data_IF_404147321856
#
_entry.id   IF_404147321856
#
_cell.length_a   1.000
_cell.length_b   1.000
_cell.length_c   1.000
_cell.angle_alpha   90.00
_cell.angle_beta   90.00
_cell.angle_gamma   90.00
#
_symmetry.space_group_name_H-M   'P 1'
#
loop_
_entity.id
_entity.type
_entity.pdbx_description
1 polymer ?
#
# COMPACT_ATOMS: atom_id res chain seq x y z
N UNK A 1 -63.08 -7.06 -13.45
CA UNK A 1 -62.06 -6.67 -14.46
C UNK A 1 -60.64 -5.89 -14.29
N UNK A 2 -59.77 -6.40 -13.57
CA UNK A 2 -58.53 -5.91 -13.17
C UNK A 2 -57.48 -7.16 -13.01
N UNK A 3 -57.26 -7.82 -14.16
CA UNK A 3 -55.81 -9.06 -13.72
C UNK A 3 -54.95 -8.87 -15.36
N UNK A 4 -54.92 -8.10 -16.11
CA UNK A 4 -54.30 -8.47 -17.02
C UNK A 4 -52.83 -6.98 -17.37
N UNK A 5 -53.10 -6.95 -16.47
CA UNK A 5 -51.70 -5.22 -16.72
C UNK A 5 -50.61 -5.94 -15.93
N UNK A 6 -50.42 -7.14 -15.24
CA UNK A 6 -49.41 -7.24 -14.26
C UNK A 6 -48.15 -7.96 -14.79
N UNK A 7 -48.20 -8.91 -15.61
CA UNK A 7 -47.70 -9.55 -16.68
C UNK A 7 -46.83 -8.99 -17.69
N UNK A 8 -47.53 -7.94 -18.06
CA UNK A 8 -46.42 -7.27 -19.06
C UNK A 8 -45.34 -5.92 -18.58
N UNK A 9 -45.45 -5.61 -17.85
CA UNK A 9 -44.24 -4.93 -16.85
C UNK A 9 -43.45 -6.21 -16.49
N UNK A 10 -43.49 -7.41 -16.06
CA UNK A 10 -42.46 -8.03 -15.42
C UNK A 10 -41.84 -8.89 -17.04
N UNK A 11 -42.56 -8.95 -17.67
CA UNK A 11 -41.81 -9.10 -19.40
C UNK A 11 -40.84 -8.00 -19.64
N UNK A 12 -41.86 -7.21 -19.70
CA UNK A 12 -40.49 -5.95 -19.76
C UNK A 12 -39.45 -5.73 -19.44
N UNK A 13 -39.24 -5.79 -17.68
CA UNK A 13 -38.79 -5.77 -17.00
C UNK A 13 -37.55 -6.82 -17.47
N UNK A 14 -38.01 -7.57 -17.35
CA UNK A 14 -36.96 -8.88 -17.48
C UNK A 14 -36.12 -9.15 -19.22
N UNK A 15 -36.78 -8.81 -20.01
CA UNK A 15 -36.00 -8.39 -21.88
C UNK A 15 -35.32 -6.89 -20.92
N UNK A 16 -35.46 -6.18 -20.39
CA UNK A 16 -34.52 -4.57 -20.42
C UNK A 16 -33.18 -4.81 -19.79
N UNK A 17 -33.77 -6.02 -18.41
CA UNK A 17 -32.40 -6.30 -18.00
C UNK A 17 -31.03 -7.20 -18.56
N UNK A 18 -31.94 -8.32 -19.38
CA UNK A 18 -31.17 -9.12 -20.19
C UNK A 18 -30.52 -7.94 -21.83
N UNK A 19 -31.16 -7.55 -22.01
CA UNK A 19 -30.41 -6.47 -22.68
C UNK A 19 -29.68 -5.78 -22.52
N UNK A 20 -29.51 -4.84 -21.20
CA UNK A 20 -28.65 -4.13 -20.47
C UNK A 20 -27.87 -5.02 -19.89
N UNK A 21 -27.69 -6.20 -19.86
CA UNK A 21 -26.57 -7.66 -18.82
C UNK A 21 -26.02 -8.17 -20.43
N UNK A 22 -26.43 -7.79 -21.08
CA UNK A 22 -25.85 -8.37 -22.62
C UNK A 22 -24.86 -6.97 -23.32
N UNK A 23 -24.87 -5.65 -23.24
CA UNK A 23 -24.75 -4.77 -23.69
C UNK A 23 -23.42 -4.10 -22.48
N UNK A 24 -23.58 -4.37 -21.33
CA UNK A 24 -22.57 -4.11 -20.59
C UNK A 24 -21.60 -5.07 -20.23
N UNK A 25 -21.99 -6.38 -21.04
CA UNK A 25 -21.01 -7.35 -21.36
C UNK A 25 -20.20 -7.49 -22.42
N UNK A 26 -20.70 -7.10 -23.30
CA UNK A 26 -20.12 -6.40 -24.59
C UNK A 26 -19.11 -5.46 -24.63
N UNK A 27 -19.31 -4.43 -23.66
CA UNK A 27 -18.83 -3.55 -23.53
C UNK A 27 -17.42 -3.60 -22.73
N UNK A 28 -17.57 -4.47 -21.72
CA UNK A 28 -16.09 -5.27 -20.89
C UNK A 28 -15.27 -5.91 -21.67
N UNK A 29 -16.15 -6.57 -22.34
CA UNK A 29 -15.10 -7.18 -23.68
C UNK A 29 -14.43 -6.76 -24.18
N UNK A 30 -14.86 -6.03 -24.84
CA UNK A 30 -13.98 -4.42 -26.05
C UNK A 30 -13.50 -4.33 -25.33
N UNK A 31 -13.85 -3.13 -24.17
CA UNK A 31 -12.61 -2.68 -23.07
C UNK A 31 -11.26 -3.37 -22.81
N UNK A 32 -12.25 -4.71 -22.68
CA UNK A 32 -11.07 -5.58 -22.54
C UNK A 32 -9.77 -5.77 -23.48
N UNK A 33 -9.94 -6.43 -24.25
CA UNK A 33 -9.50 -6.62 -25.94
C UNK A 33 -8.71 -5.38 -26.61
N UNK A 34 -9.58 -3.90 -26.31
CA UNK A 34 -8.40 -2.61 -26.29
C UNK A 34 -7.67 -2.71 -25.62
N UNK A 35 -8.06 -2.94 -24.07
CA UNK A 35 -6.31 -2.41 -23.06
C UNK A 35 -5.32 -3.67 -23.67
N UNK A 36 -5.81 -5.06 -24.11
CA UNK A 36 -4.85 -6.23 -24.64
C UNK A 36 -3.97 -5.85 -25.55
N UNK A 37 -4.66 -4.65 -27.13
CA UNK A 37 -4.20 -3.71 -27.93
C UNK A 37 -3.34 -3.27 -27.65
N UNK A 38 -3.39 -2.52 -26.41
CA UNK A 38 -2.44 -1.40 -25.94
C UNK A 38 -1.62 -1.46 -25.41
N UNK A 39 -1.62 -3.18 -24.38
CA UNK A 39 -0.68 -3.83 -24.01
C UNK A 39 0.59 -4.30 -24.53
N UNK A 40 0.04 -4.70 -26.01
CA UNK A 40 0.69 -5.96 -26.73
C UNK A 40 1.90 -4.96 -27.49
N UNK A 41 0.91 -3.34 -28.12
CA UNK A 41 1.85 -2.40 -28.67
C UNK A 41 2.83 -1.85 -28.00
N UNK A 42 2.55 -1.54 -26.60
CA UNK A 42 3.66 -0.69 -25.50
C UNK A 42 4.56 -2.32 -25.53
N UNK A 43 4.31 -3.56 -25.13
CA UNK A 43 5.31 -4.39 -25.63
C UNK A 43 6.53 -4.56 -26.48
N UNK A 44 5.82 -4.06 -27.72
CA UNK A 44 6.61 -4.41 -28.87
C UNK A 44 7.75 -3.17 -29.44
N UNK A 45 7.80 -2.04 -28.14
CA UNK A 45 8.14 -1.08 -28.38
C UNK A 45 7.89 0.23 -29.25
N UNK A 46 8.87 1.34 -28.98
CA UNK A 46 7.82 2.79 -29.18
C UNK A 46 9.49 3.18 -29.25
N UNK A 47 9.01 4.39 -29.38
CA UNK A 47 10.20 5.94 -30.23
C UNK A 47 9.89 6.84 -28.93
N UNK A 48 10.93 6.74 -28.20
CA UNK A 48 10.82 7.83 -27.03
C UNK A 48 10.95 9.13 -26.96
N UNK A 49 11.53 9.80 -28.33
CA UNK A 49 11.47 11.25 -28.41
C UNK A 49 10.01 11.51 -28.70
N UNK A 50 9.44 10.77 -29.70
CA UNK A 50 7.97 11.02 -29.79
C UNK A 50 7.05 10.85 -28.46
N UNK A 51 7.32 9.77 -27.51
CA UNK A 51 6.74 9.18 -26.44
C UNK A 51 6.92 10.98 -25.15
N UNK A 52 8.10 11.32 -25.16
CA UNK A 52 8.56 12.72 -24.92
C UNK A 52 7.01 13.75 -25.33
N UNK A 53 7.15 14.22 -26.46
CA UNK A 53 5.83 14.76 -26.84
C UNK A 53 4.65 14.50 -26.83
N UNK A 54 4.37 12.97 -26.50
CA UNK A 54 3.27 12.80 -26.24
C UNK A 54 2.73 13.40 -24.25
N UNK A 55 3.97 12.92 -23.76
CA UNK A 55 4.05 13.32 -22.03
C UNK A 55 3.72 15.04 -21.54
N UNK A 56 4.32 15.31 -23.06
CA UNK A 56 4.24 16.89 -22.92
C UNK A 56 2.57 17.50 -23.59
N UNK A 57 2.18 16.43 -24.24
CA UNK A 57 0.66 17.16 -24.80
C UNK A 57 -0.47 17.56 -23.87
N UNK A 58 -1.17 18.51 -24.09
CA UNK A 58 -2.68 18.77 -23.33
C UNK A 58 -3.84 17.50 -23.63
N UNK A 59 -3.41 16.90 -24.38
CA UNK A 59 -4.48 16.28 -24.83
C UNK A 59 -4.15 14.85 -23.85
N UNK A 60 -2.89 14.26 -23.62
CA UNK A 60 -2.41 13.30 -22.53
C UNK A 60 -2.55 13.90 -21.24
N UNK A 61 -2.53 15.36 -20.70
CA UNK A 61 -2.27 15.85 -19.81
C UNK A 61 -1.54 15.22 -18.73
N UNK A 62 -0.12 14.70 -18.92
CA UNK A 62 0.59 14.16 -17.95
C UNK A 62 1.29 15.41 -16.76
N UNK A 63 1.42 16.23 -17.83
CA UNK A 63 2.29 17.49 -17.42
C UNK A 63 1.08 17.99 -16.31
N UNK A 64 -0.05 17.92 -16.03
CA UNK A 64 -0.89 18.51 -15.31
C UNK A 64 -0.42 17.79 -13.37
N UNK A 65 -0.16 16.99 -13.30
CA UNK A 65 -0.40 16.10 -12.29
C UNK A 65 1.14 15.34 -11.89
N UNK A 66 2.09 15.41 -12.88
CA UNK A 66 3.05 14.73 -13.04
C UNK A 66 4.59 15.43 -12.76
N UNK A 67 5.33 15.46 -12.53
CA UNK A 67 6.69 16.69 -13.06
C UNK A 67 7.88 15.24 -13.53
N UNK A 68 8.96 16.03 -14.21
CA UNK A 68 9.95 15.57 -14.50
C UNK A 68 11.23 16.33 -14.58
N UNK A 69 11.05 17.24 -14.41
CA UNK A 69 12.32 18.32 -13.48
C UNK A 69 11.44 19.34 -12.58
N UNK A 70 12.17 19.67 -11.93
CA UNK A 70 11.37 21.16 -11.04
C UNK A 70 11.59 20.22 -9.75
N UNK A 71 11.40 21.00 -8.91
CA UNK A 71 10.60 20.75 -7.63
C UNK A 71 9.45 20.68 -6.92
N UNK A 72 8.40 21.26 -7.83
CA UNK A 72 7.31 21.54 -7.62
C UNK A 72 6.56 20.44 -7.09
N UNK A 73 5.55 20.38 -6.39
CA UNK A 73 4.47 19.30 -6.10
C UNK A 73 3.21 19.62 -6.78
N UNK A 74 2.99 18.51 -7.17
CA UNK A 74 2.10 17.72 -7.70
C UNK A 74 0.61 16.70 -7.37
N UNK A 75 -0.19 16.90 -7.58
CA UNK A 75 -1.28 15.73 -7.25
C UNK A 75 -0.80 13.96 -8.07
N UNK A 76 0.31 14.21 -8.59
CA UNK A 76 0.65 12.46 -9.16
C UNK A 76 2.19 12.27 -9.06
N UNK A 77 2.31 11.36 -8.52
CA UNK A 77 4.05 11.21 -7.90
C UNK A 77 5.01 11.34 -9.46
N UNK A 78 6.36 12.08 -8.76
CA UNK A 78 7.24 12.51 -9.55
C UNK A 78 7.89 11.83 -10.25
N UNK A 79 7.66 11.42 -12.23
CA UNK A 79 8.24 10.66 -12.48
C UNK A 79 9.94 10.33 -12.95
N UNK A 80 10.65 11.51 -12.45
CA UNK A 80 12.22 11.47 -12.68
C UNK A 80 12.64 10.06 -13.01
N UNK A 81 12.43 9.20 -12.30
CA UNK A 81 13.16 8.18 -12.21
C UNK A 81 12.10 6.98 -12.36
N UNK A 82 11.09 6.92 -12.70
CA UNK A 82 10.08 5.83 -12.79
C UNK A 82 10.68 4.81 -13.74
N UNK A 83 11.35 4.90 -14.46
CA UNK A 83 11.90 4.01 -15.68
C UNK A 83 13.54 3.03 -14.93
N UNK A 84 13.45 3.32 -13.35
CA UNK A 84 14.55 2.55 -12.38
C UNK A 84 13.45 1.54 -11.39
N UNK A 85 12.08 2.64 -10.85
CA UNK A 85 11.13 1.76 -10.16
C UNK A 85 10.47 0.94 -10.66
N UNK A 86 10.19 0.71 -11.80
CA UNK A 86 9.23 0.13 -12.51
C UNK A 86 9.07 -0.82 -13.55
N UNK A 87 9.04 -2.24 -14.02
CA UNK A 87 9.57 -2.76 -15.11
C UNK A 87 8.58 -2.14 -16.32
N UNK A 88 8.71 -2.55 -17.51
CA UNK A 88 7.82 -2.31 -18.85
C UNK A 88 6.68 -2.42 -18.46
N UNK A 89 6.00 -3.97 -18.23
CA UNK A 89 4.57 -4.70 -17.95
C UNK A 89 3.96 -3.47 -16.60
N UNK A 90 4.46 -3.20 -15.63
CA UNK A 90 3.98 -2.65 -14.35
C UNK A 90 3.92 -1.30 -14.80
N UNK A 91 4.42 -0.26 -15.52
CA UNK A 91 4.83 1.15 -16.14
C UNK A 91 3.49 0.85 -17.36
N UNK A 92 3.18 -0.02 -17.86
CA UNK A 92 1.79 0.02 -18.79
C UNK A 92 1.11 -0.17 -18.07
N UNK A 93 0.56 -1.44 -17.44
CA UNK A 93 -0.08 -1.51 -16.12
C UNK A 93 -0.79 0.12 -15.91
N UNK A 94 0.29 0.52 -15.26
CA UNK A 94 -0.08 1.25 -13.82
C UNK A 94 -0.95 2.36 -15.23
N UNK A 95 -0.65 2.97 -16.40
CA UNK A 95 -1.42 3.93 -17.23
C UNK A 95 -2.23 3.62 -17.88
N UNK A 96 -2.64 2.37 -18.13
CA UNK A 96 -3.61 1.47 -18.50
C UNK A 96 -5.35 1.31 -17.21
N UNK A 97 -4.58 1.39 -16.37
CA UNK A 97 -5.72 0.89 -14.74
C UNK A 97 -5.11 1.82 -13.62
N UNK A 98 -5.19 2.55 -13.99
CA UNK A 98 -4.73 3.98 -12.69
C UNK A 98 -5.20 3.38 -11.38
N UNK A 99 -6.17 2.50 -11.01
CA UNK A 99 -7.27 2.43 -9.94
C UNK A 99 -6.98 1.21 -9.89
N UNK A 100 -6.18 0.12 -10.21
CA UNK A 100 -5.75 -0.98 -9.56
C UNK A 100 -4.76 -1.05 -8.50
N UNK A 101 -3.34 -0.21 -8.62
CA UNK A 101 -3.00 -0.07 -7.52
C UNK A 101 -2.49 0.78 -7.10
N UNK A 102 -3.10 1.79 -6.30
CA UNK A 102 -2.67 3.23 -5.94
C UNK A 102 -1.88 3.35 -4.50
N UNK A 103 -0.61 3.84 -4.93
CA UNK A 103 0.14 3.94 -3.79
C UNK A 103 -0.56 5.27 -2.75
N UNK A 104 0.04 4.46 -1.36
CA UNK A 104 -1.14 5.09 -0.53
C UNK A 104 -0.71 7.32 -0.15
N UNK A 105 0.19 7.32 -0.63
CA UNK A 105 0.47 8.61 -0.97
C UNK A 105 0.24 9.84 -1.93
N UNK A 106 -0.19 9.06 -2.76
CA UNK A 106 -1.40 9.47 -3.84
C UNK A 106 -2.47 8.86 -4.02
N UNK A 107 -3.24 8.02 -2.77
CA UNK A 107 -4.27 7.97 -2.55
C UNK A 107 -5.22 9.10 -2.79
N UNK A 108 -6.58 9.06 -3.33
CA UNK A 108 -7.37 10.25 -3.31
C UNK A 108 -8.44 10.02 -2.18
N UNK A 109 -8.17 11.05 -1.25
CA UNK A 109 -8.89 11.09 -0.21
C UNK A 109 -10.57 12.18 -0.46
N UNK A 110 -11.27 11.65 0.16
CA UNK A 110 -13.10 12.54 -0.31
C UNK A 110 -13.16 12.70 1.06
N UNK A 111 -13.36 14.21 1.20
CA UNK A 111 -13.49 15.11 2.31
C UNK A 111 -14.64 15.69 2.46
N UNK A 112 -15.92 15.51 3.64
CA UNK A 112 -17.43 15.65 3.33
C UNK A 112 -17.38 16.95 4.89
N UNK A 113 -17.83 18.27 4.51
CA UNK A 113 -17.59 18.91 5.77
C UNK A 113 -19.09 19.29 6.26
N UNK A 114 -19.34 19.28 7.08
CA UNK A 114 -20.26 19.84 8.00
C UNK A 114 -21.42 21.02 7.20
N UNK A 115 -20.85 21.17 6.34
CA UNK A 115 -21.66 21.91 5.62
C UNK A 115 -22.29 21.14 4.15
N UNK A 116 -22.10 20.13 4.09
CA UNK A 116 -22.42 18.91 3.30
C UNK A 116 -21.59 18.96 1.70
N UNK A 117 -20.22 19.76 1.84
CA UNK A 117 -19.22 20.23 0.26
C UNK A 117 -18.57 18.84 0.55
N UNK A 118 -18.42 18.13 -0.73
CA UNK A 118 -17.41 17.25 -0.74
C UNK A 118 -16.06 17.95 -1.44
N UNK A 119 -15.09 17.78 -0.79
CA UNK A 119 -13.79 18.08 -1.77
C UNK A 119 -12.57 16.58 -2.06
N UNK A 120 -12.41 16.23 -3.07
CA UNK A 120 -11.88 15.15 -3.46
C UNK A 120 -10.33 15.23 -3.91
N UNK A 121 -9.35 15.04 -3.19
CA UNK A 121 -8.18 15.18 -3.99
C UNK A 121 -6.80 14.60 -3.27
N UNK A 122 -5.90 14.44 -2.99
CA UNK A 122 -4.69 13.45 -2.59
C UNK A 122 -4.35 14.14 -1.54
N UNK A 123 -3.97 13.75 -0.51
CA UNK A 123 -3.39 14.65 0.99
C UNK A 123 -2.36 14.86 0.42
N UNK A 124 -2.21 16.41 0.74
CA UNK A 124 -0.72 17.15 0.83
C UNK A 124 -0.35 17.44 2.06
N UNK A 125 -0.96 17.64 3.42
CA UNK A 125 -0.85 17.73 4.56
C UNK A 125 -1.83 18.03 5.41
N UNK A 126 -1.66 17.24 6.27
CA UNK A 126 -2.38 17.56 7.45
C UNK A 126 -1.92 18.04 8.95
N UNK A 127 -2.66 19.07 9.13
CA UNK A 127 -1.98 19.76 10.84
C UNK A 127 -3.31 19.63 12.11
N UNK A 128 -2.93 20.09 13.29
CA UNK A 128 -3.81 20.18 13.80
C UNK A 128 -4.89 21.06 13.77
N UNK A 129 -4.77 21.96 12.97
CA UNK A 129 -5.95 22.60 12.57
C UNK A 129 -6.52 22.56 10.94
N UNK A 130 -5.96 21.82 9.74
CA UNK A 130 -6.50 21.68 8.49
C UNK A 130 -6.42 20.16 7.95
N UNK A 131 -6.70 20.26 6.99
CA UNK A 131 -6.73 19.28 5.98
C UNK A 131 -6.03 19.91 4.65
N UNK A 132 -5.12 19.49 3.73
CA UNK A 132 -4.49 20.32 2.56
C UNK A 132 -4.96 18.96 1.68
N UNK A 133 -5.39 19.34 0.42
CA UNK A 133 -5.27 18.75 -0.34
C UNK A 133 -5.25 18.88 -2.24
N UNK A 134 -4.18 18.23 -2.64
CA UNK A 134 -4.43 18.43 -4.18
C UNK A 134 -5.58 17.97 -5.21
N UNK A 135 -6.33 18.53 -5.55
CA UNK A 135 -7.66 18.12 -6.80
C UNK A 135 -7.29 18.22 -7.97
N UNK A 136 -7.48 17.44 -8.84
CA UNK A 136 -7.58 16.96 -10.00
C UNK A 136 -6.92 18.04 -11.33
N UNK A 137 -6.75 19.23 -10.92
CA UNK A 137 -6.29 20.22 -11.56
C UNK A 137 -5.38 20.67 -10.48
N UNK A 138 -4.59 19.77 -9.71
CA UNK A 138 -3.89 20.30 -8.96
C UNK A 138 -3.60 21.73 -8.25
N UNK A 139 -4.88 22.15 -7.56
CA UNK A 139 -4.95 23.01 -6.95
C UNK A 139 -5.36 22.48 -5.71
N UNK A 140 -4.10 23.93 -4.93
CA UNK A 140 -4.42 23.07 -3.02
C UNK A 140 -5.81 23.94 -2.76
N UNK A 141 -6.49 22.49 -2.14
CA UNK A 141 -7.60 23.01 -1.08
C UNK A 141 -7.35 22.76 0.16
N UNK A 142 -7.40 23.97 1.47
CA UNK A 142 -7.26 24.02 2.34
C UNK A 142 -8.92 23.60 3.13
N UNK A 143 -9.23 22.48 4.10
CA UNK A 143 -10.77 22.75 4.83
C UNK A 143 -9.78 22.32 6.71
N UNK A 144 -10.68 23.53 7.24
CA UNK A 144 -10.29 23.29 8.51
C UNK A 144 -10.71 21.95 8.98
N UNK A 145 -10.17 21.74 10.06
CA UNK A 145 -10.42 20.49 10.60
C UNK A 145 -11.77 20.34 11.51
N UNK A 146 -12.34 21.54 12.21
CA UNK A 146 -13.63 21.57 12.81
C UNK A 146 -14.46 22.05 11.43
N UNK A 147 -14.03 22.43 10.27
CA UNK A 147 -15.31 22.22 9.07
C UNK A 147 -15.53 20.19 8.72
N UNK A 148 -14.54 19.75 9.28
CA UNK A 148 -14.49 18.22 8.19
C UNK A 148 -15.84 17.30 9.33
N UNK A 149 -16.24 16.56 8.61
CA UNK A 149 -17.72 15.40 9.28
C UNK A 149 -17.17 14.60 9.03
N UNK A 150 -17.05 14.04 7.73
CA UNK A 150 -16.45 12.80 7.18
C UNK A 150 -15.44 12.66 6.23
N UNK A 151 -14.07 11.90 6.63
CA UNK A 151 -13.14 11.35 5.63
C UNK A 151 -13.09 10.27 5.47
N UNK A 152 -12.91 10.04 3.70
CA UNK A 152 -13.04 8.19 3.34
C UNK A 152 -11.72 8.17 2.75
N UNK A 153 -11.18 7.36 2.05
CA UNK A 153 -10.37 7.05 1.13
C UNK A 153 -10.88 6.52 0.28
N UNK A 154 -10.83 6.80 -0.99
CA UNK A 154 -11.09 6.71 -2.47
C UNK A 154 -10.35 5.22 -3.18
N UNK A 155 -10.90 4.19 -3.59
CA UNK A 155 -10.50 3.51 -4.29
C UNK A 155 -10.17 3.51 -5.40
N UNK A 156 -10.68 5.16 -6.16
CA UNK A 156 -10.44 5.54 -7.33
C UNK A 156 -9.05 6.75 -7.45
N UNK A 157 -8.39 6.23 -8.27
CA UNK A 157 -7.31 7.22 -8.57
C UNK A 157 -7.68 8.52 -9.21
N UNK A 158 -7.15 10.04 -8.83
CA UNK A 158 -7.06 11.37 -9.38
C UNK A 158 -6.35 11.10 -11.12
N UNK A 159 -5.73 10.03 -11.74
CA UNK A 159 -5.50 9.66 -12.69
C UNK A 159 -6.47 9.41 -13.44
N UNK A 160 -6.59 9.65 -14.63
CA UNK A 160 -8.00 9.35 -15.26
C UNK A 160 -8.38 7.89 -15.77
N UNK A 161 -9.40 7.52 -15.59
CA UNK A 161 -9.41 6.10 -15.97
C UNK A 161 -9.34 6.39 -17.64
N UNK A 162 -9.37 5.38 -18.27
CA UNK A 162 -9.57 5.52 -19.71
C UNK A 162 -8.42 6.27 -20.69
N UNK A 163 -7.11 7.16 -19.95
CA UNK A 163 -6.37 7.87 -20.18
C UNK A 163 -5.53 7.44 -21.72
N UNK A 164 -5.47 6.50 -21.99
CA UNK A 164 -5.00 5.46 -23.17
C UNK A 164 -5.50 6.04 -24.35
N UNK A 165 -6.91 6.09 -24.20
CA UNK A 165 -7.83 6.58 -25.13
C UNK A 165 -7.80 7.61 -25.76
N UNK A 166 -7.16 8.23 -25.19
CA UNK A 166 -7.13 9.51 -25.31
C UNK A 166 -5.27 9.74 -26.74
N UNK A 167 -5.09 8.64 -26.44
CA UNK A 167 -4.24 8.42 -27.85
C UNK A 167 -4.11 7.51 -28.38
N UNK A 168 -3.37 6.81 -29.43
CA UNK A 168 -3.05 5.37 -30.35
C UNK A 168 -2.45 4.72 -29.83
N UNK A 169 -2.92 3.62 -29.92
CA UNK A 169 -1.72 2.48 -29.68
C UNK A 169 -0.12 2.78 -29.59
N UNK A 170 0.13 3.26 -30.74
CA UNK A 170 1.35 3.75 -31.05
C UNK A 170 2.00 4.90 -30.44
N UNK A 171 1.37 5.77 -30.42
CA UNK A 171 1.47 7.15 -29.30
C UNK A 171 1.34 6.52 -27.66
N UNK A 172 0.72 5.60 -27.42
CA UNK A 172 1.02 5.12 -25.70
C UNK A 172 2.04 4.25 -25.56
N UNK A 173 2.50 3.30 -26.68
CA UNK A 173 3.89 2.56 -27.04
C UNK A 173 4.72 3.54 -26.87
N UNK A 174 4.99 4.90 -27.64
CA UNK A 174 5.87 5.73 -27.75
C UNK A 174 5.84 6.35 -26.24
N UNK A 175 4.71 6.79 -25.38
CA UNK A 175 5.06 7.30 -24.31
C UNK A 175 5.70 6.35 -23.03
N UNK A 176 5.29 5.42 -23.31
CA UNK A 176 6.03 3.84 -22.38
C UNK A 176 7.14 3.99 -22.51
N UNK A 177 7.96 3.90 -23.96
CA UNK A 177 9.25 3.67 -24.47
C UNK A 177 9.48 4.86 -23.79
N UNK A 178 9.26 6.31 -23.69
CA UNK A 178 10.21 7.29 -23.01
C UNK A 178 9.95 7.32 -21.30
N UNK A 179 8.86 6.92 -20.73
CA UNK A 179 9.29 6.44 -19.52
C UNK A 179 9.82 5.64 -18.62
N UNK A 180 10.16 4.26 -19.97
CA UNK A 180 11.64 3.40 -19.33
C UNK A 180 12.95 4.26 -19.62
N UNK A 181 13.05 5.42 -20.55
CA UNK A 181 14.24 6.40 -20.54
C UNK A 181 14.66 7.25 -18.77
N UNK A 182 13.38 7.37 -17.89
CA UNK A 182 13.76 8.43 -16.82
C UNK A 182 13.83 7.58 -16.06
N UNK A 183 15.02 7.73 -15.81
CA UNK A 183 16.12 6.63 -14.71
C UNK A 183 17.34 8.09 -14.29
N UNK A 184 17.59 7.70 -12.74
CA UNK A 184 18.99 8.36 -12.35
C UNK A 184 20.01 8.17 -13.36
N UNK A 185 20.43 9.43 -13.63
CA UNK A 185 21.61 9.57 -14.26
C UNK A 185 22.83 8.74 -13.36
N UNK A 186 23.75 7.93 -14.56
CA UNK A 186 24.36 6.88 -13.90
C UNK A 186 25.25 8.08 -13.19
N UNK A 187 25.61 7.82 -12.14
CA UNK A 187 26.15 7.85 -10.37
C UNK A 187 27.02 6.93 -11.13
N UNK A 188 28.51 7.47 -11.48
CA UNK A 188 29.74 5.80 -11.71
C UNK A 188 29.74 5.10 -10.37
N UNK A 189 29.51 4.11 -10.55
CA UNK A 189 29.44 3.60 -8.46
C UNK A 189 30.54 3.28 -8.36
N UNK A 190 31.75 3.62 -8.69
CA UNK A 190 33.05 3.72 -8.23
C UNK A 190 33.72 5.20 -7.25
N UNK A 191 32.65 6.22 -7.60
CA UNK A 191 31.89 6.98 -6.80
C UNK A 191 31.43 7.24 -5.39
N UNK A 192 30.82 6.09 -5.03
CA UNK A 192 30.10 6.23 -4.08
C UNK A 192 30.73 5.35 -2.91
N UNK A 193 31.07 4.97 -1.89
CA UNK A 193 31.72 4.47 -1.18
C UNK A 193 31.24 3.15 -0.64
N UNK A 194 31.60 1.67 -0.98
CA UNK A 194 30.66 1.04 -0.30
C UNK A 194 29.65 -0.02 -1.31
N UNK A 195 29.40 0.76 -2.62
CA UNK A 195 28.92 0.36 -3.97
C UNK A 195 29.29 -0.62 -4.78
N UNK A 196 29.36 -1.85 -5.34
CA UNK A 196 29.93 -2.54 -6.56
C UNK A 196 29.19 -2.09 -7.70
N UNK A 197 30.34 -2.13 -8.92
CA UNK A 197 29.35 -1.81 -10.07
C UNK A 197 29.03 -2.84 -10.77
N UNK A 198 29.30 -4.20 -10.00
CA UNK A 198 28.53 -5.63 -10.26
C UNK A 198 28.32 -6.16 -9.33
N UNK A 199 27.44 -6.77 -9.02
CA UNK A 199 26.94 -7.37 -8.28
C UNK A 199 27.16 -9.39 -8.53
N UNK A 200 28.23 -9.95 -8.25
CA UNK A 200 28.80 -11.11 -8.64
C UNK A 200 27.66 -12.18 -8.26
N UNK A 201 27.27 -12.95 -9.99
CA UNK A 201 26.35 -13.99 -9.53
C UNK A 201 27.00 -15.18 -8.51
N UNK A 202 26.16 -15.61 -7.17
CA UNK A 202 26.74 -16.57 -6.51
C UNK A 202 26.90 -17.82 -7.26
N UNK A 203 27.89 -18.49 -7.17
CA UNK A 203 28.62 -20.01 -7.66
C UNK A 203 27.56 -20.97 -7.47
N UNK A 204 27.19 -20.59 -6.38
CA UNK A 204 26.19 -21.81 -5.90
C UNK A 204 24.67 -21.16 -5.91
N UNK A 205 23.45 -21.44 -6.62
CA UNK A 205 22.21 -20.84 -6.58
C UNK A 205 21.32 -20.98 -5.38
N UNK A 206 21.32 -20.22 -4.70
CA UNK A 206 20.07 -20.60 -3.59
C UNK A 206 18.88 -21.57 -3.86
N UNK A 207 18.48 -21.98 -3.10
CA UNK A 207 17.00 -22.71 -3.59
C UNK A 207 16.19 -22.64 -2.03
N UNK A 208 15.22 -21.99 -2.38
CA UNK A 208 14.38 -21.57 -1.82
C UNK A 208 12.94 -22.63 -1.75
N UNK A 209 13.25 -23.42 0.22
CA UNK A 209 12.82 -24.26 0.43
C UNK A 209 11.39 -23.74 1.27
N UNK A 210 9.89 -24.53 1.30
CA UNK A 210 9.51 -24.48 2.02
C UNK A 210 9.03 -24.62 3.08
N UNK A 211 8.76 -23.60 4.27
CA UNK A 211 9.11 -23.21 5.90
C UNK A 211 8.12 -24.46 6.02
N UNK A 212 6.42 -24.98 6.36
CA UNK A 212 6.11 -25.38 6.27
C UNK A 212 5.17 -26.34 5.64
N UNK A 213 4.23 -27.13 5.77
CA UNK A 213 3.43 -27.91 5.25
C UNK A 213 1.98 -26.98 4.26
N UNK A 214 1.58 -27.47 3.01
CA UNK A 214 0.73 -26.97 2.16
C UNK A 214 -0.43 -26.52 2.95
N UNK A 215 -1.27 -27.63 4.46
CA UNK A 215 -2.45 -27.26 5.15
C UNK A 215 -2.62 -25.78 5.47
N UNK A 216 -0.93 -25.84 6.08
CA UNK A 216 -0.93 -24.12 6.64
C UNK A 216 -0.74 -23.24 5.98
N UNK A 217 -1.84 -22.44 6.53
CA UNK A 217 -2.06 -20.85 5.81
C UNK A 217 -1.73 -19.84 6.78
N UNK A 218 -0.97 -18.66 6.45
CA UNK A 218 -1.25 -18.00 7.63
C UNK A 218 -1.48 -16.15 6.63
N UNK A 219 -2.52 -15.83 7.31
CA UNK A 219 -3.51 -14.63 7.10
C UNK A 219 -2.40 -13.00 6.69
N UNK A 220 -1.94 -12.81 5.93
CA UNK A 220 -1.00 -11.63 5.93
C UNK A 220 0.52 -11.93 7.11
N UNK A 221 1.56 -12.62 7.19
CA UNK A 221 2.30 -12.92 8.04
C UNK A 221 2.98 -11.90 7.67
N UNK A 222 3.89 -11.07 8.50
CA UNK A 222 4.79 -10.12 8.31
C UNK A 222 5.86 -10.39 9.30
N UNK A 223 5.57 -11.13 10.15
CA UNK A 223 7.02 -11.11 11.14
C UNK A 223 7.09 -12.79 11.43
N UNK A 224 8.42 -13.08 11.72
CA UNK A 224 8.61 -14.73 11.73
C UNK A 224 10.15 -14.56 12.55
N UNK A 225 9.63 -15.00 13.86
CA UNK A 225 10.82 -15.27 14.46
C UNK A 225 11.02 -16.26 15.61
N UNK A 226 11.90 -16.77 15.79
CA UNK A 226 12.17 -18.60 16.76
C UNK A 226 11.97 -18.46 17.92
N UNK A 227 11.06 -19.10 18.85
CA UNK A 227 10.57 -18.86 19.98
C UNK A 227 11.92 -19.20 21.01
N UNK A 228 12.61 -18.76 21.61
CA UNK A 228 13.54 -19.10 22.91
C UNK A 228 13.06 -19.92 23.33
N UNK A 229 14.44 -21.24 23.57
CA UNK A 229 14.15 -22.13 24.44
C UNK A 229 13.46 -23.57 23.19
N UNK A 230 13.11 -23.25 21.82
CA UNK A 230 12.88 -24.33 21.49
C UNK A 230 13.90 -24.51 20.45
N UNK A 231 14.09 -25.30 19.69
CA UNK A 231 14.80 -26.24 17.97
C UNK A 231 14.08 -25.61 17.54
N UNK A 232 13.07 -26.06 16.82
CA UNK A 232 11.59 -25.81 16.07
C UNK A 232 10.57 -24.38 15.88
N UNK A 233 10.17 -24.32 16.52
CA UNK A 233 9.64 -23.44 17.31
C UNK A 233 9.80 -22.26 16.76
N UNK A 234 8.65 -21.86 15.72
CA UNK A 234 8.65 -19.94 15.04
C UNK A 234 7.10 -19.40 15.24
N UNK A 235 7.38 -17.84 16.19
CA UNK A 235 6.33 -17.40 16.17
C UNK A 235 6.03 -16.75 14.80
N UNK A 236 4.89 -16.76 14.31
CA UNK A 236 4.28 -16.15 12.94
C UNK A 236 3.32 -15.08 13.31
N UNK A 237 3.91 -13.77 12.69
CA UNK A 237 2.67 -12.85 13.28
C UNK A 237 1.87 -12.28 12.32
N UNK A 238 0.78 -12.40 12.44
CA UNK A 238 -0.23 -12.34 11.37
C UNK A 238 -1.01 -10.97 11.34
N UNK A 239 -0.49 -9.94 11.10
CA UNK A 239 -0.70 -8.48 10.64
C UNK A 239 -2.33 -8.01 10.59
N UNK A 240 -3.13 -8.55 10.21
CA UNK A 240 -4.81 -8.15 9.97
C UNK A 240 -5.56 -9.06 10.91
N UNK A 241 -5.45 -10.16 11.46
CA UNK A 241 -6.15 -10.86 12.29
C UNK A 241 -5.53 -10.72 13.64
N UNK A 242 -4.37 -9.67 13.21
CA UNK A 242 -3.77 -9.36 14.86
C UNK A 242 -3.32 -10.58 15.97
N UNK A 243 -3.31 -11.46 15.03
CA UNK A 243 -2.71 -13.06 16.03
C UNK A 243 -1.47 -13.55 16.20
N UNK A 244 -1.36 -13.89 16.77
CA UNK A 244 0.36 -14.30 16.98
C UNK A 244 0.18 -15.93 17.04
N UNK A 245 0.90 -16.63 16.07
CA UNK A 245 0.65 -18.24 16.18
C UNK A 245 2.30 -18.82 16.32
N UNK A 246 2.36 -19.44 16.84
CA UNK A 246 3.43 -21.02 17.59
C UNK A 246 3.46 -21.74 16.32
N UNK A 247 4.03 -21.59 15.43
CA UNK A 247 4.05 -23.05 14.54
C UNK A 247 5.35 -23.94 15.26
N UNK A 248 4.83 -24.90 14.95
CA UNK A 248 5.59 -26.18 15.69
C UNK A 248 5.94 -27.26 14.82
N UNK A 249 7.39 -27.46 14.54
CA UNK A 249 7.86 -28.47 13.99
C UNK A 249 7.56 -28.18 12.51
N UNK A 250 7.26 -26.99 12.31
CA UNK A 250 6.72 -26.90 10.47
C UNK A 250 5.21 -27.61 10.16
N UNK A 251 4.96 -28.28 11.11
CA UNK A 251 3.69 -29.27 10.89
C UNK A 251 2.11 -28.63 11.79
N UNK A 252 2.30 -27.74 12.41
CA UNK A 252 1.22 -28.06 13.23
C UNK A 252 1.13 -26.07 13.77
N UNK A 253 0.39 -25.41 14.33
CA UNK A 253 0.60 -24.03 14.64
C UNK A 253 -0.85 -24.00 15.77
N UNK A 254 -0.72 -23.43 17.06
CA UNK A 254 -1.45 -23.27 17.99
C UNK A 254 -1.42 -21.51 17.87
N UNK A 255 -2.53 -21.01 18.57
CA UNK A 255 -2.32 -19.96 18.90
C UNK A 255 -1.86 -19.55 19.47
N UNK A 256 -1.22 -18.55 20.21
CA UNK A 256 -0.38 -17.98 20.95
C UNK A 256 -0.75 -16.62 22.12
N UNK A 257 -0.88 -15.43 21.37
CA UNK A 257 -2.01 -14.68 21.54
C UNK A 257 -2.89 -14.26 20.59
N UNK A 258 -4.54 -13.24 21.14
CA UNK A 258 -5.28 -12.71 19.86
C UNK A 258 -5.14 -11.12 20.73
N UNK A 259 -4.59 -10.24 19.66
CA UNK A 259 -4.76 -8.61 20.51
C UNK A 259 -5.92 -8.25 19.96
N UNK A 260 -6.73 -8.33 18.83
CA UNK A 260 -7.89 -8.07 18.04
C UNK A 260 -8.71 -6.92 18.79
N UNK A 261 -8.87 -6.92 20.38
CA UNK A 261 -8.90 -5.72 21.14
C UNK A 261 -8.53 -4.97 21.76
N UNK A 262 -7.10 -5.01 21.25
CA UNK A 262 -6.23 -3.81 22.07
C UNK A 262 -5.50 -3.32 20.48
N UNK A 263 -5.65 -4.11 19.48
CA UNK A 263 -4.76 -3.54 18.08
C UNK A 263 -5.96 -3.10 17.02
N UNK A 264 -5.73 -1.83 16.56
CA UNK A 264 -6.51 -1.79 15.34
C UNK A 264 -6.20 -2.41 13.92
N UNK A 265 -6.75 -2.14 12.89
CA UNK A 265 -6.31 -3.18 11.43
C UNK A 265 -6.90 -2.27 10.24
N UNK A 266 -6.65 -2.34 9.34
CA UNK A 266 -6.60 -1.65 8.23
C UNK A 266 -5.97 -1.93 6.66
N UNK A 267 -5.31 -1.63 6.01
CA UNK A 267 -4.84 -2.32 4.58
C UNK A 267 -3.08 -2.11 5.30
N UNK A 268 -2.68 -1.38 5.82
CA UNK A 268 -1.27 -1.11 6.46
C UNK A 268 -1.01 -1.70 7.56
N UNK A 269 -2.19 -1.60 8.28
CA UNK A 269 -2.35 -1.40 10.09
C UNK A 269 -2.48 -2.99 10.52
N UNK A 270 -2.28 -3.04 11.84
CA UNK A 270 -2.37 -4.52 12.53
C UNK A 270 -1.21 -4.74 13.68
N UNK A 271 -0.81 -5.93 13.70
CA UNK A 271 0.24 -6.38 14.31
C UNK A 271 1.62 -6.40 13.61
N UNK A 272 2.68 -5.71 13.87
CA UNK A 272 3.33 -5.69 12.87
C UNK A 272 5.06 -6.53 13.26
N UNK A 273 5.29 -6.91 14.66
CA UNK A 273 7.04 -7.53 14.82
C UNK A 273 6.24 -8.12 16.55
N UNK A 274 6.80 -8.69 17.00
CA UNK A 274 7.09 -9.01 18.12
C UNK A 274 8.74 -9.28 19.03
N UNK A 275 9.12 -9.07 19.66
CA UNK A 275 10.45 -9.32 20.64
C UNK A 275 10.51 -9.85 22.34
N UNK A 276 11.62 -11.32 22.23
CA UNK A 276 11.24 -11.73 23.29
C UNK A 276 12.26 -11.12 24.03
N UNK A 277 12.21 -10.83 25.45
CA UNK A 277 13.28 -10.43 26.65
C UNK A 277 14.38 -11.44 26.53
N UNK A 278 15.97 -10.99 26.30
CA UNK A 278 16.90 -12.18 26.32
C UNK A 278 17.19 -12.61 27.63
N UNK A 279 15.35 -12.78 28.59
CA UNK A 279 16.00 -13.27 29.95
C UNK A 279 14.31 -13.90 29.73
N UNK A 280 13.77 -14.26 28.14
CA UNK A 280 12.80 -15.02 28.04
C UNK A 280 12.17 -16.39 29.04
N UNK A 281 12.98 -17.36 28.95
CA UNK A 281 12.88 -18.35 29.59
C UNK A 281 12.91 -18.23 31.42
N UNK A 282 13.43 -16.93 32.04
CA UNK A 282 13.44 -17.21 33.46
C UNK A 282 11.56 -15.82 33.35
N UNK A 283 11.82 -14.75 32.89
CA UNK A 283 10.62 -13.50 32.93
C UNK A 283 9.69 -13.72 32.51
N UNK A 284 9.24 -14.51 31.41
CA UNK A 284 8.56 -15.07 30.28
C UNK A 284 8.24 -13.52 29.46
N UNK A 285 8.80 -12.46 29.69
CA UNK A 285 8.35 -11.28 29.20
C UNK A 285 8.71 -11.18 27.48
N UNK A 286 7.67 -10.49 26.90
CA UNK A 286 8.24 -10.61 25.48
C UNK A 286 7.03 -8.99 24.94
N UNK A 287 7.40 -8.42 23.84
CA UNK A 287 6.90 -7.13 23.11
C UNK A 287 6.91 -7.13 22.44
N UNK A 288 5.87 -6.24 21.54
CA UNK A 288 4.68 -6.27 20.67
C UNK A 288 4.65 -4.69 20.45
N UNK A 289 4.90 -4.80 18.83
CA UNK A 289 4.29 -3.47 18.16
C UNK A 289 2.88 -3.58 17.44
N UNK A 290 1.83 -2.95 18.03
CA UNK A 290 0.80 -3.09 17.00
C UNK A 290 0.44 -1.77 16.90
N UNK A 291 -0.98 -1.14 15.79
CA UNK A 291 -1.34 0.25 15.70
C UNK A 291 -2.60 0.28 16.47
N UNK A 292 -2.76 1.40 16.95
CA UNK A 292 -4.21 1.97 17.25
C UNK A 292 -4.68 2.84 16.59
N UNK A 293 -6.13 3.06 16.30
CA UNK A 293 -6.82 4.57 15.80
C UNK A 293 -7.27 5.07 17.09
N UNK A 294 -6.63 6.40 17.63
CA UNK A 294 -7.37 7.31 18.26
C UNK A 294 -8.61 8.19 17.25
N UNK A 295 -9.73 8.22 18.00
CA UNK A 295 -10.87 8.92 17.14
C UNK A 295 -10.19 10.07 16.28
N UNK A 296 -10.23 10.66 14.70
CA UNK A 296 -9.62 11.44 14.09
C UNK A 296 -8.49 11.26 14.04
N UNK A 297 -7.57 10.62 14.63
CA UNK A 297 -5.97 11.22 14.35
C UNK A 297 -5.52 9.70 13.34
N UNK A 298 -4.14 9.55 12.83
CA UNK A 298 -3.49 8.95 12.43
C UNK A 298 -3.41 7.28 13.36
N UNK A 299 -3.09 6.13 12.66
CA UNK A 299 -2.97 5.36 13.55
C UNK A 299 -0.88 5.67 13.88
N UNK A 300 -1.30 5.07 15.36
CA UNK A 300 -0.07 5.67 16.11
C UNK A 300 0.25 4.16 16.50
N UNK A 301 1.87 3.66 16.12
CA UNK A 301 2.59 2.18 16.86
C UNK A 301 2.34 2.57 18.70
N UNK A 302 2.58 1.49 18.94
CA UNK A 302 1.83 0.65 20.17
C UNK A 302 3.11 -0.25 20.94
N UNK A 303 4.07 0.15 21.87
CA UNK A 303 5.11 -0.50 21.74
C UNK A 303 4.99 -1.25 23.31
N UNK A 304 4.21 -2.31 23.63
CA UNK A 304 3.85 -3.18 24.53
C UNK A 304 4.63 -4.24 25.62
N UNK A 305 4.41 -4.47 26.82
CA UNK A 305 5.26 -5.52 27.35
C UNK A 305 4.07 -6.69 27.86
N UNK A 306 3.80 -7.58 27.28
CA UNK A 306 3.17 -9.06 27.72
C UNK A 306 4.02 -10.61 28.60
N UNK A 307 3.27 -11.18 28.95
CA UNK A 307 4.15 -12.04 29.48
C UNK A 307 3.11 -13.29 29.34
N UNK A 308 4.31 -14.63 29.26
CA UNK A 308 3.64 -15.51 28.80
C UNK A 308 3.27 -16.77 29.53
N UNK A 309 2.78 -17.91 29.50
CA UNK A 309 2.28 -18.65 30.55
C UNK A 309 3.88 -19.45 30.89
N UNK A 310 3.79 -20.30 32.43
CA UNK A 310 4.70 -21.15 32.83
C UNK A 310 5.80 -21.99 32.06
N UNK A 311 4.64 -22.83 31.14
CA UNK A 311 5.21 -23.31 30.00
C UNK A 311 5.99 -22.81 29.16
N UNK A 312 5.39 -21.62 28.91
CA UNK A 312 5.88 -20.90 27.82
C UNK A 312 5.28 -20.66 26.33
N UNK A 313 4.29 -21.86 26.20
CA UNK A 313 3.27 -22.13 25.62
C UNK A 313 2.50 -20.89 24.64
N UNK A 314 2.22 -20.14 25.16
CA UNK A 314 1.07 -19.20 24.96
C UNK A 314 1.11 -17.99 26.31
N UNK A 315 0.44 -16.68 25.46
CA UNK A 315 0.37 -15.48 26.53
C UNK A 315 -0.39 -15.90 27.67
N UNK A 316 -0.15 -15.28 28.85
CA UNK A 316 -0.72 -15.49 29.59
C UNK A 316 -2.38 -14.46 30.42
N UNK A 317 -2.65 -13.99 29.25
CA UNK A 317 -3.80 -13.36 29.18
C UNK A 317 -3.80 -11.58 30.01
N UNK A 318 -4.82 -11.12 30.06
CA UNK A 318 -4.98 -9.65 30.54
C UNK A 318 -4.56 -8.17 29.43
N UNK A 319 -4.57 -7.46 29.79
CA UNK A 319 -4.34 -6.26 29.18
C UNK A 319 -2.97 -5.92 28.44
N UNK A 320 -2.26 -5.23 27.60
CA UNK A 320 -0.59 -5.05 27.45
C UNK A 320 -0.45 -4.22 28.43
N UNK A 321 0.81 -4.04 29.13
CA UNK A 321 1.40 -3.05 29.51
C UNK A 321 1.97 -2.00 28.64
N UNK A 322 1.37 -1.12 27.75
CA UNK A 322 1.95 -0.26 26.90
C UNK A 322 3.04 0.60 27.44
N UNK A 323 4.23 0.44 26.63
CA UNK A 323 5.38 1.15 26.98
C UNK A 323 5.40 2.78 26.22
N UNK A 324 4.98 2.98 24.89
CA UNK A 324 5.30 3.99 24.41
C UNK A 324 4.38 3.72 23.65
N UNK A 325 3.94 5.08 22.84
CA UNK A 325 3.05 5.45 22.11
C UNK A 325 3.70 6.49 21.18
N UNK A 326 4.11 6.08 19.79
CA UNK A 326 4.69 7.17 19.03
C UNK A 326 3.70 8.00 18.33
N UNK A 327 3.88 8.98 18.29
CA UNK A 327 3.08 9.68 17.51
C UNK A 327 3.02 9.77 15.83
N UNK A 328 2.35 9.85 14.92
CA UNK A 328 2.61 9.47 13.40
C UNK A 328 1.46 10.92 13.46
N UNK A 329 1.63 11.91 12.20
CA UNK A 329 1.47 12.95 11.24
C UNK A 329 1.13 12.63 10.07
N UNK A 330 1.23 11.36 9.80
CA UNK A 330 0.42 10.42 8.35
C UNK A 330 0.08 9.08 8.80
N UNK A 331 -0.59 8.39 7.63
CA UNK A 331 -1.42 6.98 7.84
C UNK A 331 -0.26 5.99 7.12
N UNK A 332 1.40 6.42 7.37
CA UNK A 332 2.17 5.73 6.37
C UNK A 332 3.52 5.52 7.06
N UNK A 333 4.32 5.08 6.36
CA UNK A 333 6.26 4.95 6.82
C UNK A 333 6.23 4.46 8.54
N UNK A 334 5.65 4.09 9.00
CA UNK A 334 5.22 3.60 10.71
C UNK A 334 6.92 2.92 10.90
N UNK A 335 8.02 2.32 9.99
CA UNK A 335 8.15 0.86 10.49
C UNK A 335 7.88 0.15 11.13
N UNK A 336 7.98 -0.57 11.97
CA UNK A 336 7.23 -2.16 13.05
C UNK A 336 8.35 -3.28 13.35
N UNK A 337 9.60 -2.75 13.74
CA UNK A 337 10.44 -4.27 14.06
C UNK A 337 10.74 -3.73 15.63
N UNK A 338 10.67 -4.51 16.06
CA UNK A 338 11.71 -4.59 17.49
C UNK A 338 13.05 -5.96 17.67
N UNK A 339 13.82 -5.28 18.14
CA UNK A 339 14.27 -6.41 18.09
C UNK A 339 15.18 -6.36 19.90
N UNK A 340 15.76 -7.16 20.25
CA UNK A 340 16.77 -7.14 21.49
C UNK A 340 17.71 -6.99 20.99
N UNK A 341 19.17 -5.90 20.92
CA UNK A 341 20.54 -6.03 20.83
C UNK A 341 21.08 -6.80 21.87
N UNK A 342 22.70 -6.92 21.00
CA UNK A 342 23.78 -7.43 22.01
C UNK A 342 23.92 -7.11 23.74
N UNK A 343 23.80 -5.52 23.80
CA UNK A 343 23.52 -4.73 24.84
C UNK A 343 22.50 -5.31 25.57
N UNK A 344 21.50 -5.72 25.43
CA UNK A 344 20.28 -5.52 26.24
C UNK A 344 18.92 -4.75 26.09
N UNK A 345 19.58 -3.47 25.02
CA UNK A 345 18.44 -2.82 24.82
C UNK A 345 17.51 -2.97 23.77
N UNK A 346 16.14 -3.14 24.12
CA UNK A 346 14.76 -2.96 22.83
C UNK A 346 15.64 -1.69 22.01
N UNK A 347 15.43 -1.88 20.54
CA UNK A 347 15.60 -1.11 19.04
C UNK A 347 14.19 -1.56 18.96
N UNK A 348 13.74 -0.52 18.55
CA UNK A 348 12.42 -0.30 17.34
C UNK A 348 12.63 0.34 16.44
N UNK A 349 12.65 0.19 15.39
CA UNK A 349 12.65 0.35 14.25
C UNK A 349 11.17 1.15 13.79
N UNK A 350 11.14 2.55 13.60
CA UNK A 350 10.56 3.40 13.19
C UNK A 350 10.42 3.86 11.98
N UNK A 351 9.61 4.29 11.16
CA UNK A 351 10.08 5.14 9.62
C UNK A 351 9.79 6.30 10.32
N UNK A 352 9.90 7.63 9.35
CA UNK A 352 9.77 8.93 9.51
C UNK A 352 8.11 9.21 9.56
N UNK A 353 7.29 8.72 9.85
CA UNK A 353 5.88 9.07 9.18
C UNK A 353 5.66 10.02 8.77
N UNK A 354 6.15 10.61 7.54
CA UNK A 354 6.18 11.38 6.86
C UNK A 354 5.45 11.05 5.23
N UNK A 355 4.58 12.37 4.70
CA UNK A 355 4.05 12.07 3.20
C UNK A 355 5.65 11.39 2.22
N UNK A 356 5.08 11.33 1.20
CA UNK A 356 6.26 10.74 -0.06
C UNK A 356 7.00 12.11 -0.09
N UNK A 357 8.39 12.63 -0.43
CA UNK A 357 9.00 13.76 -0.54
C UNK A 357 9.18 14.48 0.93
N UNK A 358 8.56 13.94 2.07
CA UNK A 358 9.16 14.87 3.20
C UNK A 358 9.31 16.10 3.16
N UNK A 359 7.96 17.09 2.93
CA UNK A 359 8.13 18.51 2.97
C UNK A 359 8.08 19.63 4.27
N UNK A 360 8.77 18.78 5.30
CA UNK A 360 9.15 19.51 6.76
C UNK A 360 10.09 18.18 7.06
N UNK A 361 11.09 17.35 6.22
CA UNK A 361 12.03 17.00 6.90
C UNK A 361 12.03 16.24 8.20
N UNK A 362 11.07 15.51 8.20
CA UNK A 362 11.04 14.88 9.56
C UNK A 362 11.49 13.03 9.56
#
# INVERSE_FOLDING_TARGET
>A
MFRTTALSLALLVGLYCTLVGQDNKQAEEAAKALRAQYQQTALAGGNSERGKQVFASEKAGCVKCHRIEGDEQRAGPDLRVVGDKYALDQLIRSVLEPSASIHPDYASLVVTTVAGKVYTGVLRKRTKQEIQLLDAESKLVRIPLDDVDEEKRSPTSLMPAKLAETMSPEQFADLIAFLTTLKQPVTDPGTLPGLVNEIPMIKKPIRLERLHTKDIKFDHPVCVIALPGSKTDLMVVEQKTRKIWRLQNKTDRELFVDLSAEASTGQFEGVMCLAFHPNYLKNRKYYVNYHVRNQGSFFSPIIAERQATADLRRDAGGASRRLLQIPQDTDLHWGGMLAFGPDGYLYIGSGDAGPQEDPEGH
#
